data_IF_180435544103
#
_entry.id   IF_180435544103
#
_cell.length_a   1.000
_cell.length_b   1.000
_cell.length_c   1.000
_cell.angle_alpha   90.00
_cell.angle_beta   90.00
_cell.angle_gamma   90.00
#
_symmetry.space_group_name_H-M   'P 1'
#
loop_
_entity.id
_entity.type
_entity.pdbx_description
1 polymer ?
#
# COMPACT_ATOMS: atom_id res chain seq x y z
N UNK A 1 16.90 9.00 -16.04
CA UNK A 1 15.75 8.06 -15.18
C UNK A 1 15.54 8.77 -13.97
N UNK A 2 14.28 9.52 -13.58
CA UNK A 2 13.83 9.86 -12.14
C UNK A 2 12.75 10.37 -11.83
N UNK A 3 12.41 11.92 -13.06
CA UNK A 3 11.70 13.19 -12.64
C UNK A 3 10.09 12.77 -12.25
N UNK A 4 9.75 11.33 -12.63
CA UNK A 4 8.49 11.07 -12.54
C UNK A 4 8.58 9.83 -11.25
N UNK A 5 9.70 9.35 -11.03
CA UNK A 5 9.73 8.76 -9.36
C UNK A 5 10.15 9.52 -8.46
N UNK A 6 11.06 10.65 -8.61
CA UNK A 6 11.34 11.58 -7.32
C UNK A 6 9.96 12.55 -7.67
N UNK A 7 9.14 12.75 -8.33
CA UNK A 7 7.88 13.48 -7.86
C UNK A 7 6.44 12.28 -7.68
N UNK A 8 6.33 11.57 -8.10
CA UNK A 8 5.24 10.25 -6.87
C UNK A 8 5.63 10.35 -5.50
N UNK A 9 7.08 10.39 -5.49
CA UNK A 9 7.67 10.13 -4.38
C UNK A 9 7.46 10.92 -3.31
N UNK A 10 7.62 12.38 -3.86
CA UNK A 10 7.46 13.82 -3.27
C UNK A 10 5.98 13.68 -2.68
N UNK A 11 5.12 13.26 -3.53
CA UNK A 11 3.56 13.67 -3.23
C UNK A 11 3.27 12.23 -2.72
N UNK A 12 3.66 11.21 -2.76
CA UNK A 12 3.68 10.55 -1.17
C UNK A 12 3.59 10.66 -0.15
N UNK A 13 5.12 11.83 -0.12
CA UNK A 13 5.37 12.73 1.02
C UNK A 13 4.78 14.00 2.02
N UNK A 14 4.36 14.64 0.53
CA UNK A 14 3.79 15.75 1.36
C UNK A 14 2.26 15.95 0.80
N UNK A 15 1.60 16.15 2.07
CA UNK A 15 0.23 16.44 2.36
C UNK A 15 -0.11 17.51 1.72
N UNK A 16 0.94 18.55 1.52
CA UNK A 16 0.67 19.59 0.58
C UNK A 16 0.04 19.15 -1.03
N UNK A 17 1.17 18.22 -1.52
CA UNK A 17 1.25 17.80 -2.87
C UNK A 17 -0.24 16.99 -3.09
N UNK A 18 -0.78 15.98 -2.22
CA UNK A 18 -1.58 15.27 -2.40
C UNK A 18 -2.93 16.32 -2.31
N UNK A 19 -3.21 17.28 -1.61
CA UNK A 19 -4.33 18.12 -1.66
C UNK A 19 -4.48 18.98 -3.11
N UNK A 20 -3.62 18.96 -3.95
CA UNK A 20 -3.64 20.03 -5.08
C UNK A 20 -4.95 19.73 -5.72
N UNK A 21 -5.25 21.06 -6.49
CA UNK A 21 -6.44 20.25 -7.54
C UNK A 21 -5.43 19.70 -8.93
N UNK A 22 -6.54 18.84 -9.68
CA UNK A 22 -5.90 18.57 -11.22
C UNK A 22 -5.19 19.54 -12.04
N UNK A 23 -5.12 20.97 -11.90
CA UNK A 23 -4.94 21.73 -12.55
C UNK A 23 -3.52 22.00 -12.37
N UNK A 24 -3.69 22.06 -10.40
CA UNK A 24 -2.25 22.76 -9.96
C UNK A 24 -1.32 21.50 -9.82
N UNK A 25 -1.56 20.60 -10.21
CA UNK A 25 -0.74 19.02 -10.26
C UNK A 25 -0.01 19.12 -11.43
N UNK A 26 -0.92 19.46 -12.79
CA UNK A 26 -0.35 19.75 -14.02
C UNK A 26 0.39 20.54 -13.76
N UNK A 27 0.44 22.43 -13.59
CA UNK A 27 1.41 22.99 -13.08
C UNK A 27 2.79 22.46 -12.61
N UNK A 28 2.59 21.98 -11.43
CA UNK A 28 3.98 21.30 -10.66
C UNK A 28 4.30 20.02 -11.81
N UNK A 29 3.74 18.87 -12.18
CA UNK A 29 4.23 18.37 -13.13
C UNK A 29 5.14 18.77 -14.40
N UNK A 30 4.32 20.03 -14.97
CA UNK A 30 5.45 20.52 -16.33
C UNK A 30 6.57 21.18 -15.77
N UNK A 31 6.45 21.91 -14.63
CA UNK A 31 7.34 22.67 -13.72
C UNK A 31 8.78 21.59 -13.95
N UNK A 32 8.54 20.01 -13.40
CA UNK A 32 9.17 19.23 -13.49
C UNK A 32 9.47 18.50 -14.55
N UNK A 33 9.12 19.45 -15.67
CA UNK A 33 9.99 18.80 -17.17
C UNK A 33 9.13 17.18 -17.37
N UNK A 34 7.92 17.10 -16.88
CA UNK A 34 7.03 15.47 -17.29
C UNK A 34 6.61 15.94 -18.51
N UNK A 35 6.82 15.08 -19.32
CA UNK A 35 5.70 15.03 -21.03
C UNK A 35 4.87 15.27 -20.57
N UNK A 36 3.56 15.85 -21.34
CA UNK A 36 2.28 16.08 -21.63
C UNK A 36 1.32 14.62 -21.37
N UNK A 37 1.91 13.98 -21.88
CA UNK A 37 1.44 12.56 -21.98
C UNK A 37 1.08 12.18 -21.08
N UNK A 38 2.25 12.31 -19.72
CA UNK A 38 2.27 11.33 -18.61
C UNK A 38 1.79 12.00 -17.29
N UNK A 39 1.50 13.49 -17.71
CA UNK A 39 0.58 14.61 -16.81
C UNK A 39 -0.66 13.93 -17.17
N UNK A 40 -0.94 14.31 -18.32
CA UNK A 40 -2.51 13.56 -18.40
C UNK A 40 -2.92 12.59 -17.59
N UNK A 41 -2.13 11.22 -18.16
CA UNK A 41 -2.02 10.02 -17.21
C UNK A 41 -2.49 10.12 -15.80
N UNK A 42 -1.26 11.09 -15.23
CA UNK A 42 -1.22 11.44 -13.55
C UNK A 42 -2.83 12.45 -12.95
N UNK A 43 -3.13 12.88 -13.88
CA UNK A 43 -4.35 13.59 -13.43
C UNK A 43 -5.68 13.49 -13.53
N UNK A 44 -5.83 12.51 -14.67
CA UNK A 44 -6.74 11.46 -15.20
C UNK A 44 -6.79 10.12 -14.37
N UNK A 45 -5.54 10.02 -13.32
CA UNK A 45 -5.57 9.07 -13.26
C UNK A 45 -5.84 7.71 -13.63
N UNK A 46 -4.75 8.13 -14.81
CA UNK A 46 -5.43 6.15 -15.29
C UNK A 46 -3.64 4.98 -15.41
N UNK A 47 -3.87 4.90 -14.52
CA UNK A 47 -2.50 4.03 -14.14
C UNK A 47 -1.84 2.83 -15.04
N UNK A 48 -3.00 2.10 -15.82
CA UNK A 48 -2.43 1.31 -17.13
C UNK A 48 -1.57 2.27 -18.31
N UNK A 49 -2.48 3.35 -18.28
CA UNK A 49 -1.84 4.58 -19.93
C UNK A 49 -0.11 4.72 -19.19
N UNK A 50 -0.81 5.36 -17.74
CA UNK A 50 1.02 5.76 -16.82
C UNK A 50 2.26 4.38 -17.06
N UNK A 51 1.88 3.54 -16.57
CA UNK A 51 2.39 2.34 -16.76
C UNK A 51 3.16 1.92 -18.46
N UNK A 52 2.55 2.35 -19.28
CA UNK A 52 3.07 2.23 -20.74
C UNK A 52 3.50 3.06 -21.13
N UNK A 53 3.51 4.26 -20.76
CA UNK A 53 3.82 5.66 -21.01
C UNK A 53 5.61 5.40 -20.55
N UNK A 54 5.81 4.99 -18.97
CA UNK A 54 7.00 5.05 -18.30
C UNK A 54 7.60 3.72 -18.42
N UNK A 55 6.64 2.84 -18.74
CA UNK A 55 7.56 1.61 -19.10
C UNK A 55 7.54 0.61 -18.24
N UNK A 56 6.53 0.65 -17.35
CA UNK A 56 6.56 -0.18 -16.05
C UNK A 56 5.79 -1.32 -16.10
N UNK A 57 5.05 -1.65 -17.05
CA UNK A 57 4.38 -2.88 -17.32
C UNK A 57 4.68 -3.88 -17.54
N UNK A 58 6.14 -4.34 -17.58
CA UNK A 58 6.65 -5.67 -16.93
C UNK A 58 7.32 -6.10 -16.13
N UNK A 59 7.25 -5.03 -14.70
CA UNK A 59 8.20 -5.08 -14.07
C UNK A 59 7.48 -4.97 -12.60
N UNK A 60 5.83 -5.37 -13.23
CA UNK A 60 4.66 -5.06 -11.70
C UNK A 60 5.15 -6.59 -11.38
N UNK A 61 5.26 -7.05 -10.67
CA UNK A 61 5.07 -8.89 -10.31
C UNK A 61 4.56 -8.76 -8.52
N UNK A 62 2.57 -8.51 -8.86
CA UNK A 62 2.08 -8.35 -7.60
C UNK A 62 2.16 -10.43 -6.61
N UNK A 63 3.60 -10.37 -5.93
CA UNK A 63 3.44 -11.16 -4.92
C UNK A 63 2.76 -10.72 -4.07
N UNK A 64 1.39 -11.64 -4.02
CA UNK A 64 0.35 -11.42 -2.53
C UNK A 64 0.90 -12.65 -1.87
N UNK A 65 1.21 -12.57 -0.69
CA UNK A 65 1.61 -13.59 0.05
C UNK A 65 -0.01 -14.03 0.65
N UNK A 66 -0.55 -14.89 0.60
CA UNK A 66 -1.98 -15.48 1.33
C UNK A 66 -0.88 -15.04 3.36
N UNK A 67 -1.84 -15.01 3.83
CA UNK A 67 -1.74 -15.44 5.18
C UNK A 67 -1.72 -16.69 5.11
N UNK A 68 -0.83 -17.58 5.93
CA UNK A 68 -1.06 -18.66 6.47
C UNK A 68 -1.88 -18.80 7.62
N UNK A 69 -2.92 -19.83 7.64
CA UNK A 69 -3.70 -20.17 8.56
C UNK A 69 -2.93 -20.32 10.08
N UNK A 70 -2.88 -19.79 10.83
CA UNK A 70 -2.45 -20.14 12.16
C UNK A 70 -3.27 -21.37 12.96
N UNK A 71 -2.45 -22.40 12.58
CA UNK A 71 -2.85 -23.61 13.29
C UNK A 71 -3.41 -23.14 14.72
N UNK A 72 -4.78 -23.46 15.36
CA UNK A 72 -5.04 -23.03 16.60
C UNK A 72 -4.63 -23.84 17.17
N UNK A 73 -3.54 -22.94 18.67
CA UNK A 73 -2.61 -23.61 19.43
C UNK A 73 -3.66 -24.59 20.43
N UNK A 74 -3.80 -25.78 20.57
CA UNK A 74 -4.05 -26.68 21.48
C UNK A 74 -4.19 -25.89 22.91
N UNK A 75 -5.03 -25.32 23.28
CA UNK A 75 -4.75 -25.30 25.20
C UNK A 75 -4.54 -26.42 26.08
N UNK A 76 -3.98 -26.65 26.07
CA UNK A 76 -3.43 -28.04 27.57
C UNK A 76 -4.49 -27.51 28.40
N UNK A 77 -5.13 -28.66 29.20
CA UNK A 77 -6.17 -28.46 30.02
C UNK A 77 -5.37 -28.60 31.44
N UNK A 78 -5.16 -26.99 32.28
CA UNK A 78 -4.42 -26.77 33.39
C UNK A 78 -4.82 -28.27 34.75
N UNK A 79 -4.49 -28.66 34.70
CA UNK A 79 -4.61 -30.43 35.90
C UNK A 79 -4.76 -29.43 37.40
N UNK A 80 -5.94 -28.52 37.65
CA UNK A 80 -6.28 -28.38 38.91
C UNK A 80 -6.54 -29.49 39.76
N UNK A 81 -5.58 -30.05 40.62
CA UNK A 81 -5.88 -31.00 41.49
C UNK A 81 -5.81 -30.37 42.92
N UNK A 82 -7.02 -30.48 43.18
CA UNK A 82 -7.34 -30.11 44.66
C UNK A 82 -8.51 -31.27 45.22
N UNK A 83 -7.84 -31.77 46.28
CA UNK A 83 -8.29 -33.55 47.17
C UNK A 83 -9.62 -33.18 47.98
N UNK A 84 -10.39 -33.81 47.86
CA UNK A 84 -11.52 -34.40 48.78
C UNK A 84 -11.82 -33.13 50.11
N UNK A 85 -12.84 -33.03 50.64
CA UNK A 85 -13.42 -33.34 51.86
C UNK A 85 -14.87 -33.50 51.74
N UNK A 86 -15.12 -34.58 52.03
CA UNK A 86 -16.65 -35.13 52.56
C UNK A 86 -16.50 -35.52 54.18
N UNK A 87 -17.65 -34.46 54.39
CA UNK A 87 -18.06 -34.74 56.31
C UNK A 87 -19.42 -34.77 56.29
N UNK A 88 -20.23 -35.92 56.29
CA UNK A 88 -21.62 -35.51 56.85
C UNK A 88 -21.73 -35.03 57.92
N UNK A 89 -22.46 -34.86 59.02
CA UNK A 89 -22.65 -34.25 60.17
C UNK A 89 -24.49 -34.08 60.78
#
# INVERSE_FOLDING_TARGET
MSNVVDLLERMGRSSRLQALTGEQLARELAQAGVTPAVQAAIVQQQPGQLEELIGASKNVCCMVHAPQDEEPEEQQPEDGGERRVARAG
#
